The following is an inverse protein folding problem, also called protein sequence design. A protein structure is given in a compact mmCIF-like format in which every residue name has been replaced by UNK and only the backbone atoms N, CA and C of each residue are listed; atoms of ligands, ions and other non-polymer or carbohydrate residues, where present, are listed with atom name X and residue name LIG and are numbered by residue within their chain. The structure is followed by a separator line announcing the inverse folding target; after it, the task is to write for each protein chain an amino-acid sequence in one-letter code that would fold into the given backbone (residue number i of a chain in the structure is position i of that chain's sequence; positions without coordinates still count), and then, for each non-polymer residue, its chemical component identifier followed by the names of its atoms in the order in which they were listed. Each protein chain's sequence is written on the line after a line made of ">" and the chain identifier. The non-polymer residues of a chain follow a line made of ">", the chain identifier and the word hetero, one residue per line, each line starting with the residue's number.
data_IF_134730532674
#
_entry.id   IF_134730532674
#
_cell.length_a   1.000
_cell.length_b   1.000
_cell.length_c   1.000
_cell.angle_alpha   90.00
_cell.angle_beta   90.00
_cell.angle_gamma   90.00
#
_symmetry.space_group_name_H-M   'P 1'
#
loop_
_entity.id
_entity.type
_entity.pdbx_description
1 polymer ?
#
# COMPACT_ATOMS: atom_id res chain seq x y z
N UNK A 1 -12.88 -8.62 -28.21
CA UNK A 1 -13.97 -8.49 -27.97
C UNK A 1 -14.50 -9.77 -28.70
N UNK A 2 -13.84 -10.76 -29.86
CA UNK A 2 -14.09 -12.00 -30.69
C UNK A 2 -13.94 -12.85 -29.71
N UNK A 3 -12.36 -13.11 -29.08
CA UNK A 3 -11.96 -14.55 -28.48
C UNK A 3 -12.71 -14.44 -27.07
N UNK A 4 -13.52 -13.72 -26.53
CA UNK A 4 -14.15 -14.08 -25.28
C UNK A 4 -15.82 -14.86 -25.58
N UNK A 5 -16.42 -14.64 -27.13
CA UNK A 5 -17.48 -14.86 -27.34
C UNK A 5 -17.58 -16.36 -27.39
N UNK A 6 -16.04 -16.97 -27.79
CA UNK A 6 -15.91 -18.21 -28.33
C UNK A 6 -16.42 -19.33 -27.14
N UNK A 7 -16.05 -18.94 -25.89
CA UNK A 7 -16.34 -19.86 -24.72
C UNK A 7 -17.54 -19.69 -24.02
N UNK A 8 -19.03 -19.77 -25.05
CA UNK A 8 -20.14 -19.39 -24.70
C UNK A 8 -21.23 -20.34 -24.49
N UNK A 9 -20.85 -21.34 -25.26
CA UNK A 9 -22.07 -22.81 -24.76
C UNK A 9 -21.70 -24.27 -25.18
N UNK A 10 -20.81 -24.83 -25.55
CA UNK A 10 -20.72 -25.86 -25.71
C UNK A 10 -19.50 -26.81 -25.20
N UNK A 11 -18.40 -26.04 -24.22
CA UNK A 11 -17.47 -26.11 -23.56
C UNK A 11 -18.33 -26.61 -22.02
N UNK A 12 -18.98 -25.73 -21.53
CA UNK A 12 -19.51 -25.49 -20.23
C UNK A 12 -20.20 -27.03 -20.33
N UNK A 13 -20.91 -27.70 -20.85
CA UNK A 13 -21.48 -28.89 -21.28
C UNK A 13 -21.10 -30.32 -21.60
N UNK A 14 -19.51 -30.32 -22.02
CA UNK A 14 -18.72 -31.37 -22.09
C UNK A 14 -18.09 -31.80 -20.87
N UNK A 15 -18.09 -30.70 -19.69
CA UNK A 15 -17.57 -31.41 -18.48
C UNK A 15 -18.61 -31.98 -17.88
N UNK A 16 -18.99 -32.96 -18.18
CA UNK A 16 -20.05 -34.37 -17.04
C UNK A 16 -19.51 -33.67 -15.63
N UNK A 17 -20.24 -32.91 -14.63
CA UNK A 17 -19.74 -33.18 -13.08
C UNK A 17 -20.76 -34.52 -12.79
N UNK A 18 -20.08 -35.88 -12.24
CA UNK A 18 -20.73 -36.65 -11.80
C UNK A 18 -21.30 -36.56 -10.29
N UNK A 19 -21.31 -35.44 -9.76
CA UNK A 19 -21.62 -35.18 -8.30
C UNK A 19 -22.46 -33.30 -8.49
N UNK A 20 -23.60 -33.81 -7.89
CA UNK A 20 -24.88 -32.74 -8.04
C UNK A 20 -24.48 -31.59 -7.50
N UNK A 21 -23.96 -31.50 -6.65
CA UNK A 21 -23.12 -31.11 -5.09
C UNK A 21 -22.30 -29.44 -6.02
N UNK A 22 -21.44 -30.48 -6.69
CA UNK A 22 -19.94 -29.76 -7.32
C UNK A 22 -20.82 -28.56 -8.36
N UNK A 23 -21.93 -29.40 -9.34
CA UNK A 23 -23.11 -28.48 -10.07
C UNK A 23 -23.51 -27.58 -9.38
N UNK A 24 -24.32 -27.32 -8.14
CA UNK A 24 -24.93 -26.67 -7.66
C UNK A 24 -24.22 -25.07 -7.53
N UNK A 25 -22.76 -25.54 -6.60
CA UNK A 25 -22.00 -24.61 -6.29
C UNK A 25 -21.80 -23.78 -7.68
N UNK A 26 -21.28 -24.18 -8.78
CA UNK A 26 -20.93 -24.01 -9.87
C UNK A 26 -21.54 -22.80 -10.58
N UNK A 27 -23.33 -23.33 -10.43
CA UNK A 27 -24.36 -22.70 -10.69
C UNK A 27 -24.14 -21.15 -9.70
N UNK A 28 -24.12 -21.25 -8.31
CA UNK A 28 -24.19 -20.40 -7.41
C UNK A 28 -22.74 -18.78 -8.09
N UNK A 29 -21.91 -19.91 -8.24
CA UNK A 29 -20.76 -18.88 -8.48
C UNK A 29 -20.95 -18.33 -10.19
N UNK A 30 -21.47 -19.08 -11.00
CA UNK A 30 -22.14 -18.33 -12.42
C UNK A 30 -23.07 -17.22 -12.20
N UNK A 31 -24.08 -17.43 -11.51
CA UNK A 31 -24.88 -16.76 -11.07
C UNK A 31 -24.42 -15.35 -10.47
N UNK A 32 -23.73 -15.66 -9.24
CA UNK A 32 -23.10 -14.24 -8.80
C UNK A 32 -21.78 -13.64 -9.82
N UNK A 33 -21.07 -13.98 -10.50
CA UNK A 33 -20.46 -13.19 -11.67
C UNK A 33 -21.27 -12.49 -12.76
N UNK A 34 -22.13 -13.03 -13.09
CA UNK A 34 -23.18 -12.81 -14.15
C UNK A 34 -24.03 -11.25 -13.19
N UNK A 35 -23.98 -11.57 -12.34
CA UNK A 35 -25.03 -10.53 -11.26
C UNK A 35 -23.83 -9.49 -11.15
N UNK A 36 -22.14 -9.90 -10.70
CA UNK A 36 -21.14 -8.77 -10.79
C UNK A 36 -21.30 -7.61 -11.93
N UNK A 37 -20.98 -8.89 -13.16
CA UNK A 37 -21.00 -7.71 -14.23
C UNK A 37 -21.57 -7.33 -14.71
N UNK A 38 -23.36 -7.74 -14.67
CA UNK A 38 -24.37 -6.59 -15.03
C UNK A 38 -24.08 -4.88 -14.24
N UNK A 39 -23.57 -5.10 -13.17
CA UNK A 39 -23.32 -3.92 -11.65
C UNK A 39 -22.54 -3.43 -12.28
N UNK A 40 -20.77 -3.97 -12.75
CA UNK A 40 -20.30 -3.03 -13.44
C UNK A 40 -20.35 -2.46 -14.70
N UNK A 41 -21.42 -3.01 -15.48
CA UNK A 41 -21.66 -2.41 -16.57
C UNK A 41 -22.49 -1.02 -16.95
N UNK A 42 -23.60 -1.70 -15.64
CA UNK A 42 -24.58 -0.80 -15.20
C UNK A 42 -24.01 1.08 -14.82
N UNK A 43 -22.63 0.56 -13.42
CA UNK A 43 -22.05 1.87 -13.42
C UNK A 43 -21.14 2.22 -14.48
N UNK A 44 -20.63 1.46 -15.27
CA UNK A 44 -19.69 2.06 -16.80
C UNK A 44 -20.54 2.74 -17.45
N UNK A 45 -21.93 2.59 -17.83
CA UNK A 45 -22.86 2.82 -18.60
C UNK A 45 -23.28 4.42 -18.24
N UNK A 46 -23.75 4.50 -16.87
CA UNK A 46 -23.93 6.29 -15.59
C UNK A 46 -22.54 6.60 -15.52
N UNK A 47 -21.59 6.32 -15.69
CA UNK A 47 -20.37 7.32 -15.38
C UNK A 47 -19.92 7.49 -17.06
N UNK A 48 -20.39 7.06 -17.72
CA UNK A 48 -20.29 7.73 -19.39
C UNK A 48 -21.28 8.68 -19.50
N UNK A 49 -22.49 8.68 -18.94
CA UNK A 49 -23.43 9.42 -19.15
C UNK A 49 -22.86 10.76 -18.77
N UNK A 50 -22.63 10.52 -17.32
CA UNK A 50 -22.37 11.50 -16.68
C UNK A 50 -21.21 12.24 -17.00
N UNK A 51 -19.96 11.71 -17.86
CA UNK A 51 -18.61 12.34 -18.33
C UNK A 51 -19.87 13.28 -19.73
N UNK A 52 -20.56 12.63 -20.34
CA UNK A 52 -21.21 13.06 -21.75
C UNK A 52 -22.06 14.22 -21.25
N UNK A 53 -22.97 14.12 -20.31
CA UNK A 53 -23.91 15.19 -20.11
C UNK A 53 -22.75 16.85 -19.40
N UNK A 54 -21.52 16.13 -18.97
CA UNK A 54 -20.78 17.52 -18.99
C UNK A 54 -20.93 18.40 -17.37
N UNK A 55 -20.53 19.48 -17.10
CA UNK A 55 -20.37 20.07 -15.91
C UNK A 55 -21.72 20.60 -15.46
N UNK A 56 -22.80 20.53 -15.46
CA UNK A 56 -24.08 21.16 -15.11
C UNK A 56 -24.17 21.65 -13.77
N UNK A 57 -23.77 21.72 -13.26
CA UNK A 57 -22.85 22.39 -11.81
C UNK A 57 -22.10 23.91 -12.05
N UNK A 58 -22.38 24.75 -13.22
CA UNK A 58 -21.24 25.66 -13.23
C UNK A 58 -22.30 26.75 -12.64
N UNK A 59 -21.02 27.97 -11.94
CA UNK A 59 -22.38 29.06 -11.82
C UNK A 59 -22.61 29.65 -12.93
N UNK A 60 -23.95 30.79 -12.80
CA UNK A 60 -24.38 31.24 -13.99
C UNK A 60 -23.42 32.57 -14.38
N UNK A 61 -23.23 32.44 -15.48
CA UNK A 61 -21.80 33.40 -16.65
C UNK A 61 -20.43 32.71 -16.54
N UNK A 62 -20.05 31.28 -16.08
CA UNK A 62 -19.18 30.57 -16.07
C UNK A 62 -19.15 29.48 -17.46
N UNK A 63 -18.34 29.49 -18.44
CA UNK A 63 -17.96 28.51 -19.52
C UNK A 63 -17.35 27.69 -19.12
N UNK A 64 -16.13 27.60 -18.47
CA UNK A 64 -15.47 26.49 -17.94
C UNK A 64 -14.72 26.59 -16.48
N UNK A 65 -14.68 25.65 -16.13
CA UNK A 65 -13.53 25.80 -14.87
C UNK A 65 -12.72 24.74 -14.90
N UNK A 66 -11.78 25.30 -14.06
CA UNK A 66 -10.34 24.54 -14.49
C UNK A 66 -9.90 24.43 -12.58
N UNK A 67 -9.67 22.96 -12.40
CA UNK A 67 -9.33 22.89 -11.01
C UNK A 67 -7.68 22.13 -10.93
N UNK A 68 -6.81 23.13 -10.13
CA UNK A 68 -5.77 22.14 -9.97
C UNK A 68 -5.46 22.18 -8.56
N UNK A 69 -5.00 21.25 -8.65
CA UNK A 69 -4.63 20.42 -7.13
C UNK A 69 -2.96 20.38 -7.18
N UNK A 70 -2.49 21.57 -5.82
CA UNK A 70 -1.13 21.36 -5.95
C UNK A 70 -1.26 20.09 -5.16
N UNK A 71 0.42 19.95 -4.93
CA UNK A 71 0.89 18.49 -4.82
C UNK A 71 1.93 18.88 -3.55
N UNK A 72 1.86 18.85 -2.63
CA UNK A 72 2.75 19.64 -1.64
C UNK A 72 3.08 18.76 -0.77
N UNK A 73 4.27 18.72 -1.59
CA UNK A 73 5.79 18.04 -0.45
C UNK A 73 6.09 18.34 0.45
N UNK A 74 5.94 18.01 1.70
CA UNK A 74 6.49 18.48 3.16
C UNK A 74 7.67 18.26 3.36
N UNK A 75 8.65 18.95 3.31
CA UNK A 75 10.12 18.57 3.33
C UNK A 75 10.31 18.42 4.94
N UNK A 76 10.72 17.62 5.51
CA UNK A 76 10.71 17.26 6.91
C UNK A 76 11.50 18.35 7.27
N UNK A 77 11.39 19.47 8.03
CA UNK A 77 11.90 20.93 8.52
C UNK A 77 12.72 20.22 10.06
N UNK A 78 13.67 20.34 10.67
CA UNK A 78 14.43 20.27 11.45
C UNK A 78 14.55 19.89 12.17
N UNK A 79 12.97 19.38 13.27
CA UNK A 79 12.63 18.91 14.39
C UNK A 79 11.40 18.14 14.02
N UNK A 80 11.43 17.06 13.88
CA UNK A 80 10.35 15.57 13.52
C UNK A 80 10.16 14.74 14.55
N UNK A 81 9.11 15.10 15.34
CA UNK A 81 8.92 13.69 16.50
C UNK A 81 9.11 12.42 15.70
N UNK A 82 9.76 11.98 16.37
CA UNK A 82 10.18 9.90 15.74
C UNK A 82 9.73 9.28 17.18
N UNK A 83 8.95 8.71 16.94
CA UNK A 83 8.36 7.45 17.99
C UNK A 83 9.06 6.23 17.31
N UNK A 84 9.17 5.49 18.31
CA UNK A 84 9.72 4.10 18.40
C UNK A 84 8.36 3.31 18.57
N UNK A 85 8.71 2.11 17.99
CA UNK A 85 7.38 1.15 18.06
C UNK A 85 7.18 0.76 20.24
N UNK A 86 8.41 0.81 20.51
CA UNK A 86 8.34 0.62 22.47
C UNK A 86 8.24 1.47 23.13
N UNK A 87 7.48 2.93 22.33
CA UNK A 87 7.23 3.72 23.29
C UNK A 87 7.81 5.01 23.27
N UNK A 88 9.10 4.43 22.96
CA UNK A 88 10.17 6.11 22.54
C UNK A 88 10.23 7.00 21.89
N UNK A 89 9.33 7.93 22.45
CA UNK A 89 9.16 9.33 21.65
C UNK A 89 10.11 10.17 21.99
N UNK A 90 11.36 10.45 21.15
CA UNK A 90 12.25 11.43 20.79
C UNK A 90 12.10 12.20 19.61
N UNK A 91 12.99 13.39 19.61
CA UNK A 91 12.96 15.00 19.20
C UNK A 91 13.84 14.59 18.16
N UNK A 92 13.84 14.15 17.09
CA UNK A 92 15.05 14.45 15.84
C UNK A 92 15.82 15.96 16.10
N UNK A 93 16.90 15.85 16.33
CA UNK A 93 18.09 16.65 16.09
C UNK A 93 18.90 16.46 15.16
N UNK A 94 19.50 17.52 15.03
CA UNK A 94 20.20 18.28 13.67
C UNK A 94 20.69 17.12 13.10
N UNK A 95 20.68 16.88 12.13
CA UNK A 95 20.92 15.97 10.50
C UNK A 95 23.04 16.32 10.31
N UNK A 96 23.35 15.23 11.31
CA UNK A 96 24.92 15.33 11.08
C UNK A 96 25.19 15.29 9.51
N UNK A 97 26.30 15.36 9.04
CA UNK A 97 26.83 15.05 7.83
C UNK A 97 27.71 13.76 7.75
N UNK A 98 27.38 13.02 6.73
CA UNK A 98 27.80 11.67 6.81
C UNK A 98 29.33 11.79 7.19
N UNK A 99 30.24 12.51 7.19
CA UNK A 99 32.07 12.50 7.61
C UNK A 99 31.73 12.36 9.13
N UNK A 100 30.66 13.18 10.01
CA UNK A 100 30.93 13.26 11.33
C UNK A 100 30.25 12.16 12.39
N UNK A 101 29.53 11.14 11.64
CA UNK A 101 28.88 10.29 11.67
C UNK A 101 29.79 8.83 12.04
N UNK A 102 29.92 8.39 13.23
CA UNK A 102 30.23 6.48 13.14
C UNK A 102 30.64 5.70 12.29
N UNK A 103 31.35 5.19 11.68
CA UNK A 103 31.21 4.16 10.97
C UNK A 103 31.57 2.85 11.64
N UNK A 104 30.50 1.72 11.37
CA UNK A 104 31.24 0.22 11.18
C UNK A 104 31.85 -0.45 10.60
N UNK A 105 32.47 -1.37 11.44
CA UNK A 105 33.97 -1.87 10.84
C UNK A 105 33.79 -2.44 9.31
N UNK A 106 32.59 -3.04 9.15
CA UNK A 106 31.75 -3.11 7.23
C UNK A 106 32.05 -1.96 6.34
N UNK A 107 32.64 -0.60 6.93
CA UNK A 107 32.63 0.79 6.30
C UNK A 107 30.80 1.64 6.42
N UNK A 108 29.48 1.10 6.68
CA UNK A 108 29.09 1.18 7.41
C UNK A 108 28.36 2.71 7.82
N UNK A 109 27.89 3.57 7.34
CA UNK A 109 28.04 4.57 8.15
C UNK A 109 26.71 4.40 9.33
N UNK A 110 26.41 4.72 10.66
CA UNK A 110 25.13 5.02 11.21
C UNK A 110 24.61 5.69 10.80
N UNK A 111 22.85 5.35 10.89
CA UNK A 111 22.33 6.48 10.49
C UNK A 111 21.53 6.86 11.79
N UNK A 112 21.18 6.57 12.87
CA UNK A 112 20.59 7.28 14.16
C UNK A 112 21.43 6.76 15.28
N UNK A 113 21.94 7.74 16.51
CA UNK A 113 22.20 7.62 17.35
C UNK A 113 21.22 7.56 18.64
N UNK A 114 21.18 7.38 19.51
CA UNK A 114 20.26 6.97 20.79
C UNK A 114 20.91 6.79 22.28
N UNK A 115 20.18 7.69 22.60
CA UNK A 115 21.17 7.89 24.23
C UNK A 115 20.66 6.90 25.08
N UNK A 116 21.76 5.57 25.38
CA UNK A 116 21.40 4.59 26.06
C UNK A 116 21.04 5.04 27.36
N UNK A 117 21.06 5.96 28.07
CA UNK A 117 20.38 6.33 29.52
C UNK A 117 18.95 6.33 29.27
N UNK A 118 18.26 6.26 28.37
CA UNK A 118 17.00 6.21 28.11
C UNK A 118 16.32 4.55 28.32
N UNK A 119 17.27 3.47 27.89
CA UNK A 119 16.68 2.18 27.84
C UNK A 119 16.45 1.93 29.43
N UNK A 120 17.24 1.61 30.78
CA UNK A 120 17.43 1.55 31.70
C UNK A 120 16.38 2.17 32.61
N UNK A 121 15.91 3.34 31.98
CA UNK A 121 15.14 4.02 33.24
C UNK A 121 13.93 3.81 32.48
N UNK A 122 13.41 3.40 31.59
CA UNK A 122 11.98 3.20 31.17
C UNK A 122 11.83 1.48 30.97
N UNK A 123 12.80 0.81 31.19
CA UNK A 123 13.07 -0.77 31.44
C UNK A 123 12.72 -0.92 29.88
N UNK A 124 13.15 0.03 28.69
CA UNK A 124 12.45 -0.81 27.19
C UNK A 124 13.71 -1.91 26.59
N UNK A 125 14.09 -2.83 27.66
CA UNK A 125 14.79 -4.15 27.07
C UNK A 125 14.58 -4.64 26.26
N UNK A 126 13.08 -4.33 25.31
CA UNK A 126 12.46 -5.09 24.06
C UNK A 126 12.97 -4.15 22.95
N UNK A 127 13.51 -2.87 22.91
CA UNK A 127 14.32 -1.79 22.36
C UNK A 127 15.82 -2.11 21.69
N UNK A 128 16.61 -2.93 22.75
CA UNK A 128 18.11 -3.22 22.85
C UNK A 128 17.53 -4.65 21.75
N UNK A 129 17.08 -5.80 22.18
CA UNK A 129 16.79 -7.01 21.98
C UNK A 129 15.99 -7.19 20.36
N UNK A 130 14.99 -6.08 19.85
CA UNK A 130 14.54 -5.73 18.71
C UNK A 130 16.02 -5.09 17.77
N UNK A 131 16.73 -4.27 18.90
CA UNK A 131 17.88 -3.86 17.71
C UNK A 131 19.16 -5.43 17.57
N UNK A 132 19.47 -6.05 18.62
CA UNK A 132 20.30 -7.01 18.42
C UNK A 132 19.84 -8.35 17.27
N UNK A 133 18.23 -8.77 17.36
CA UNK A 133 17.42 -9.63 16.18
C UNK A 133 17.92 -8.49 15.09
N UNK A 134 17.96 -7.68 14.86
CA UNK A 134 17.83 -6.72 13.97
C UNK A 134 19.22 -6.67 13.06
N UNK A 135 20.08 -6.69 13.81
CA UNK A 135 21.91 -6.51 13.47
C UNK A 135 22.02 -8.21 13.10
N UNK A 136 21.61 -9.09 14.09
CA UNK A 136 21.73 -10.29 13.46
C UNK A 136 21.27 -11.09 12.11
N UNK A 137 19.92 -10.33 11.57
CA UNK A 137 19.37 -10.69 10.49
C UNK A 137 19.89 -10.15 9.43
N UNK A 138 20.23 -8.95 9.22
CA UNK A 138 20.82 -8.02 8.44
C UNK A 138 22.52 -8.57 8.27
N UNK A 139 23.09 -9.11 8.95
CA UNK A 139 24.56 -9.96 8.52
C UNK A 139 24.37 -11.38 8.21
N UNK A 140 23.58 -12.47 8.45
CA UNK A 140 22.60 -13.42 7.43
C UNK A 140 22.64 -12.97 6.10
N UNK A 141 21.84 -11.99 6.32
CA UNK A 141 21.42 -11.47 4.60
C UNK A 141 22.98 -11.31 3.89
N UNK A 142 23.58 -10.40 3.90
CA UNK A 142 25.08 -10.51 3.35
C UNK A 142 26.27 -11.43 3.46
N UNK A 143 25.97 -12.53 3.77
CA UNK A 143 26.49 -13.51 3.35
C UNK A 143 26.34 -14.36 2.09
N UNK A 144 24.93 -14.10 1.69
CA UNK A 144 24.54 -14.98 0.46
C UNK A 144 24.79 -14.30 -0.87
N UNK A 145 25.52 -12.96 -0.67
CA UNK A 145 26.11 -12.42 -2.08
C UNK A 145 27.53 -12.76 -2.05
#
# INVERSE_FOLDING_TARGET
>A
RESMDRIRQEDCVALRPTDCDVCELLKGLLSYYETALQRLEINYKTEVEHIREGDADLDPGVIRQVGLAPATGTKSATMDYLAGRNGNKNLACETARNSSVPHISNGETVQMILNPLGVPSRMNLGQVLETHRRVTANTGENKKG
#
